data_IF_021457938763
#
_entry.id   IF_021457938763
#
_cell.length_a   1.000
_cell.length_b   1.000
_cell.length_c   1.000
_cell.angle_alpha   90.00
_cell.angle_beta   90.00
_cell.angle_gamma   90.00
#
_symmetry.space_group_name_H-M   'P 1'
#
loop_
_entity.id
_entity.type
_entity.pdbx_description
1 polymer ?
#
# COMPACT_ATOMS: atom_id res chain seq x y z
N UNK A 1 -10.61 -8.41 -14.54
CA UNK A 1 -11.96 -9.22 -13.66
C UNK A 1 -13.28 -9.74 -14.47
N UNK A 2 -13.88 -8.88 -15.21
CA UNK A 2 -15.36 -9.45 -15.86
C UNK A 2 -14.39 -11.21 -16.86
N UNK A 3 -13.23 -10.72 -17.90
CA UNK A 3 -12.94 -12.00 -18.25
C UNK A 3 -12.12 -13.12 -17.15
N UNK A 4 -11.44 -12.63 -16.06
CA UNK A 4 -10.98 -13.49 -15.72
C UNK A 4 -11.80 -14.38 -14.62
N UNK A 5 -12.97 -13.63 -14.22
CA UNK A 5 -14.39 -14.36 -13.75
C UNK A 5 -15.28 -15.25 -14.70
N UNK A 6 -15.13 -14.85 -15.67
CA UNK A 6 -16.09 -15.72 -16.75
C UNK A 6 -14.85 -17.11 -17.25
N UNK A 7 -13.60 -16.73 -17.22
CA UNK A 7 -12.56 -17.59 -17.42
C UNK A 7 -12.59 -19.00 -16.35
N UNK A 8 -12.66 -18.19 -15.31
CA UNK A 8 -12.34 -19.37 -14.13
C UNK A 8 -14.14 -20.55 -13.53
N UNK A 9 -15.19 -19.50 -13.85
CA UNK A 9 -16.50 -20.35 -13.59
C UNK A 9 -16.51 -21.26 -15.24
N UNK A 10 -16.15 -21.03 -16.06
CA UNK A 10 -15.41 -21.67 -17.68
C UNK A 10 -14.76 -23.36 -17.37
N UNK A 11 -13.61 -22.47 -16.62
CA UNK A 11 -12.58 -23.91 -16.35
C UNK A 11 -13.40 -24.64 -14.88
N UNK A 12 -14.20 -24.08 -14.01
CA UNK A 12 -15.30 -24.58 -13.31
C UNK A 12 -15.44 -25.62 -13.90
N UNK A 13 -16.95 -25.50 -14.82
CA UNK A 13 -16.89 -25.81 -15.53
C UNK A 13 -16.92 -26.83 -16.53
N UNK A 14 -15.65 -27.17 -16.80
CA UNK A 14 -14.68 -27.90 -18.03
C UNK A 14 -13.71 -28.92 -16.85
N UNK A 15 -13.77 -28.63 -15.70
CA UNK A 15 -12.76 -29.59 -15.03
C UNK A 15 -14.11 -30.47 -14.01
N UNK A 16 -15.10 -29.98 -13.95
CA UNK A 16 -16.24 -31.08 -13.33
C UNK A 16 -16.69 -32.04 -14.63
N UNK A 17 -16.74 -31.85 -16.08
CA UNK A 17 -17.52 -32.04 -17.02
C UNK A 17 -16.10 -33.59 -17.29
N UNK A 18 -14.67 -33.09 -17.08
CA UNK A 18 -13.76 -33.78 -17.09
C UNK A 18 -13.74 -34.96 -16.65
N UNK A 19 -13.89 -34.34 -15.27
CA UNK A 19 -14.13 -35.46 -13.68
C UNK A 19 -15.11 -36.42 -14.08
N UNK A 20 -15.99 -36.13 -14.48
CA UNK A 20 -17.70 -37.00 -14.68
C UNK A 20 -16.92 -38.17 -15.71
N UNK A 21 -15.82 -38.11 -16.26
CA UNK A 21 -14.99 -39.18 -17.22
C UNK A 21 -15.00 -38.53 -18.80
N UNK A 22 -16.30 -37.68 -19.06
CA UNK A 22 -16.23 -37.01 -20.47
C UNK A 22 -14.97 -36.45 -21.27
N UNK A 23 -14.04 -37.06 -21.36
CA UNK A 23 -12.69 -36.86 -21.72
C UNK A 23 -12.80 -36.72 -23.40
N UNK A 24 -12.39 -35.39 -23.60
CA UNK A 24 -12.15 -35.59 -25.43
C UNK A 24 -10.90 -34.22 -25.34
N UNK A 25 -9.92 -34.51 -26.21
CA UNK A 25 -9.01 -33.48 -26.94
C UNK A 25 -9.10 -32.35 -27.08
N UNK A 26 -10.68 -31.64 -27.31
CA UNK A 26 -10.86 -30.48 -27.31
C UNK A 26 -11.31 -29.88 -25.73
N UNK A 27 -11.33 -30.81 -24.43
CA UNK A 27 -11.54 -30.24 -23.40
C UNK A 27 -9.93 -29.59 -22.80
N UNK A 28 -9.25 -30.25 -23.29
CA UNK A 28 -7.75 -29.76 -22.85
C UNK A 28 -7.70 -28.53 -23.61
N UNK A 29 -7.94 -28.34 -25.07
CA UNK A 29 -7.42 -27.16 -25.28
C UNK A 29 -8.17 -25.93 -24.91
N UNK A 30 -9.55 -26.31 -24.49
CA UNK A 30 -10.45 -25.02 -24.02
C UNK A 30 -10.06 -24.52 -22.57
N UNK A 31 -9.59 -25.83 -21.75
CA UNK A 31 -8.90 -25.33 -20.80
C UNK A 31 -7.74 -24.38 -20.73
N UNK A 32 -6.70 -25.07 -21.49
CA UNK A 32 -5.39 -23.70 -21.93
C UNK A 32 -5.85 -22.69 -22.52
N UNK A 33 -7.03 -22.39 -23.26
CA UNK A 33 -7.40 -20.90 -23.73
C UNK A 33 -8.11 -20.13 -22.50
N UNK A 34 -8.98 -20.65 -21.41
CA UNK A 34 -9.36 -19.87 -20.43
C UNK A 34 -8.04 -19.97 -19.42
N UNK A 35 -7.06 -20.58 -18.90
CA UNK A 35 -6.10 -20.04 -18.45
C UNK A 35 -5.61 -19.00 -19.09
N UNK A 36 -5.12 -19.09 -20.07
CA UNK A 36 -4.44 -17.81 -20.51
C UNK A 36 -5.06 -16.90 -20.95
N UNK A 37 -6.54 -16.52 -21.17
CA UNK A 37 -7.63 -15.82 -20.95
C UNK A 37 -7.41 -14.92 -19.08
N UNK A 38 -7.34 -15.78 -18.07
CA UNK A 38 -6.86 -15.13 -17.12
C UNK A 38 -5.51 -14.93 -16.41
N UNK A 39 -4.83 -15.58 -16.98
CA UNK A 39 -3.57 -14.74 -16.64
C UNK A 39 -3.22 -13.43 -17.74
N UNK A 40 -4.15 -13.30 -18.76
CA UNK A 40 -3.98 -11.85 -20.08
C UNK A 40 -4.58 -11.27 -18.74
N UNK A 41 -5.86 -11.18 -18.09
CA UNK A 41 -6.61 -10.44 -17.85
C UNK A 41 -5.93 -10.17 -16.03
N UNK A 42 -5.61 -11.00 -15.44
CA UNK A 42 -4.69 -10.48 -14.43
C UNK A 42 -3.65 -9.74 -14.49
N UNK A 43 -2.92 -10.09 -15.22
CA UNK A 43 -1.83 -8.79 -15.85
C UNK A 43 -2.52 -7.93 -16.50
N UNK A 44 -3.62 -7.58 -17.05
CA UNK A 44 -4.17 -6.34 -17.65
C UNK A 44 -4.52 -5.85 -16.00
N UNK A 45 -4.92 -6.26 -15.21
CA UNK A 45 -5.77 -5.74 -13.89
C UNK A 45 -4.40 -5.08 -12.80
N UNK A 46 -2.99 -5.99 -12.76
CA UNK A 46 -2.17 -5.75 -11.91
C UNK A 46 -1.84 -4.11 -12.29
N UNK A 47 -1.71 -4.45 -13.60
CA UNK A 47 -1.02 -2.93 -14.16
C UNK A 47 -1.66 -1.91 -14.05
N UNK A 48 -3.65 -2.03 -14.52
CA UNK A 48 -4.09 -0.99 -13.87
C UNK A 48 -4.36 -0.16 -12.28
N UNK A 49 -4.06 -1.68 -11.46
CA UNK A 49 -3.74 -1.60 -10.22
C UNK A 49 -2.43 -0.62 -9.47
N UNK A 50 -1.75 -1.02 -10.46
CA UNK A 50 -0.58 -0.35 -9.72
C UNK A 50 -0.27 1.34 -10.40
N UNK A 51 -1.28 1.47 -11.27
CA UNK A 51 -1.64 2.94 -12.33
C UNK A 51 -2.49 3.82 -11.48
N UNK A 52 -3.68 2.94 -10.95
CA UNK A 52 -3.87 3.55 -10.01
C UNK A 52 -3.62 3.91 -8.66
N UNK A 53 -2.76 2.94 -7.59
CA UNK A 53 -2.13 3.20 -6.78
C UNK A 53 -0.88 4.44 -7.26
N UNK A 54 0.03 4.31 -8.20
CA UNK A 54 0.58 5.15 -8.59
C UNK A 54 0.03 7.01 -8.45
N UNK A 55 -1.06 7.08 -9.26
CA UNK A 55 -1.59 8.28 -9.25
C UNK A 55 -2.43 8.64 -8.14
N UNK A 56 -2.84 8.10 -6.68
CA UNK A 56 -3.36 7.97 -5.90
C UNK A 56 -1.99 8.61 -4.66
N UNK A 57 -1.07 7.82 -4.98
CA UNK A 57 -0.41 8.48 -4.00
C UNK A 57 0.96 9.69 -4.52
N UNK A 58 0.59 10.12 -5.91
CA UNK A 58 0.95 11.17 -6.43
C UNK A 58 -0.21 12.03 -6.07
N UNK A 59 -1.07 12.55 -6.09
CA UNK A 59 -2.19 13.13 -5.79
C UNK A 59 -2.28 13.32 -4.19
N UNK A 60 -2.18 12.46 -3.36
CA UNK A 60 -1.36 12.76 -2.00
C UNK A 60 -0.40 13.16 -1.72
N UNK A 61 0.48 12.82 -2.41
CA UNK A 61 2.05 13.58 -1.85
C UNK A 61 2.05 14.79 -1.81
N UNK A 62 1.08 15.24 -3.25
CA UNK A 62 1.01 17.27 -3.51
C UNK A 62 0.59 17.69 -2.34
N UNK A 63 -0.79 17.37 -1.12
CA UNK A 63 -0.91 18.17 -0.49
C UNK A 63 -0.06 18.14 0.60
N UNK A 64 1.05 17.06 0.75
CA UNK A 64 2.23 16.93 1.76
C UNK A 64 3.04 18.42 1.41
N UNK A 65 2.89 19.12 2.25
CA UNK A 65 4.16 20.11 2.99
C UNK A 65 5.70 19.22 2.35
N UNK A 66 6.91 20.39 2.42
CA UNK A 66 8.04 19.53 1.91
C UNK A 66 8.47 19.05 3.35
N UNK A 67 8.30 19.54 4.44
CA UNK A 67 8.46 19.06 5.74
C UNK A 67 7.95 17.47 6.14
N UNK A 68 6.57 17.55 5.54
CA UNK A 68 5.77 16.35 6.11
C UNK A 68 6.36 15.04 5.09
N UNK A 69 6.86 15.72 4.03
CA UNK A 69 8.11 14.55 2.77
C UNK A 69 8.88 14.01 3.90
N UNK A 70 9.33 15.14 4.35
CA UNK A 70 10.94 14.88 4.99
C UNK A 70 10.75 13.85 5.95
N UNK A 71 10.01 14.32 7.00
CA UNK A 71 9.57 13.32 8.01
C UNK A 71 9.32 12.14 8.07
N UNK A 72 8.23 12.13 7.08
CA UNK A 72 7.95 10.21 6.38
C UNK A 72 9.39 9.76 5.86
N UNK A 73 10.34 10.54 5.47
CA UNK A 73 11.11 9.73 4.31
C UNK A 73 12.20 9.15 5.44
N UNK A 74 12.03 10.18 6.86
CA UNK A 74 12.96 9.97 7.85
C UNK A 74 12.15 8.65 8.53
N UNK A 75 11.21 8.92 8.58
CA UNK A 75 10.49 7.52 9.73
C UNK A 75 10.53 6.23 8.89
N UNK A 76 10.24 6.21 7.19
CA UNK A 76 10.69 4.96 6.73
C UNK A 76 12.24 4.51 6.30
N UNK A 77 13.17 5.49 6.89
CA UNK A 77 15.07 5.08 6.80
C UNK A 77 15.18 4.86 8.20
N UNK A 78 14.96 5.37 9.18
CA UNK A 78 15.97 5.62 10.30
C UNK A 78 14.71 5.17 11.27
N UNK A 79 13.50 5.19 11.49
CA UNK A 79 12.82 4.81 12.56
C UNK A 79 12.69 3.65 13.18
N UNK A 80 13.17 3.50 14.28
CA UNK A 80 13.42 2.28 15.32
C UNK A 80 12.23 2.19 16.16
N UNK A 81 11.31 0.66 16.58
CA UNK A 81 10.19 0.37 16.36
C UNK A 81 9.56 1.12 17.82
N UNK A 82 10.34 1.95 18.55
CA UNK A 82 10.29 2.04 20.09
C UNK A 82 10.20 3.59 20.19
N UNK A 83 10.06 4.37 19.49
CA UNK A 83 10.08 6.09 19.99
C UNK A 83 8.93 6.79 20.33
N UNK A 84 8.61 6.86 21.46
CA UNK A 84 7.04 7.35 21.75
C UNK A 84 7.01 9.23 21.26
N UNK A 85 5.97 9.28 21.15
CA UNK A 85 6.37 11.29 20.56
C UNK A 85 6.71 12.15 21.01
N UNK A 86 7.13 12.17 22.01
CA UNK A 86 8.23 13.30 22.87
C UNK A 86 9.54 13.13 22.64
N UNK A 87 10.18 11.57 22.56
CA UNK A 87 11.53 11.58 21.87
C UNK A 87 11.85 11.92 20.45
N UNK A 88 10.56 11.15 19.72
CA UNK A 88 10.50 11.56 18.40
C UNK A 88 10.57 13.25 17.89
N UNK A 89 9.82 13.73 18.55
CA UNK A 89 9.89 15.33 18.80
C UNK A 89 11.45 16.02 18.72
N UNK A 90 12.29 15.91 19.76
CA UNK A 90 13.73 15.79 20.00
C UNK A 90 14.32 15.47 19.14
N UNK A 91 14.11 14.24 18.11
CA UNK A 91 15.15 13.44 17.73
C UNK A 91 15.05 14.53 15.93
N UNK A 92 13.43 14.29 15.32
CA UNK A 92 13.35 15.51 14.61
C UNK A 92 13.61 16.93 14.62
N UNK A 93 13.66 17.59 15.31
CA UNK A 93 13.67 18.74 15.52
C UNK A 93 15.30 18.98 15.72
N UNK A 94 16.11 18.07 16.54
CA UNK A 94 17.70 18.18 16.27
C UNK A 94 17.98 17.81 14.52
N UNK A 95 17.78 16.36 13.82
CA UNK A 95 18.20 16.00 12.70
C UNK A 95 18.04 17.06 11.10
N UNK A 96 16.64 17.45 11.74
CA UNK A 96 15.93 18.07 10.47
C UNK A 96 16.33 19.95 10.40
N UNK A 97 16.85 20.14 11.75
CA UNK A 97 16.94 21.60 12.12
C UNK A 97 15.58 22.56 12.27
N UNK A 98 14.50 21.95 12.38
CA UNK A 98 13.59 22.55 12.29
C UNK A 98 12.90 22.74 14.36
N UNK A 99 12.41 23.62 14.72
CA UNK A 99 11.88 24.26 15.89
C UNK A 99 10.38 22.58 16.56
N UNK A 100 11.01 22.44 17.62
CA UNK A 100 9.90 21.15 18.54
C UNK A 100 8.45 21.76 17.90
N UNK A 101 8.10 22.99 17.78
CA UNK A 101 7.10 23.62 17.86
C UNK A 101 6.74 23.20 16.12
N UNK A 102 7.00 23.16 15.37
CA UNK A 102 6.88 22.90 13.82
C UNK A 102 7.01 21.02 13.61
N UNK A 103 7.93 20.63 14.39
CA UNK A 103 8.10 19.17 14.53
C UNK A 103 6.23 18.02 14.92
N UNK A 104 6.11 19.11 15.84
CA UNK A 104 4.47 18.33 16.70
C UNK A 104 3.32 18.97 15.63
N UNK A 105 3.35 20.25 15.17
CA UNK A 105 2.77 20.26 13.68
C UNK A 105 2.62 19.73 12.92
N UNK A 106 3.64 19.08 12.02
CA UNK A 106 4.03 18.20 11.01
C UNK A 106 3.27 16.69 11.28
N UNK A 107 4.00 16.38 12.46
CA UNK A 107 3.32 14.86 13.26
C UNK A 107 1.97 15.17 13.16
N UNK A 108 1.20 15.98 14.37
CA UNK A 108 -0.31 15.93 13.88
C UNK A 108 -0.38 16.22 12.61
N UNK A 109 0.02 16.96 11.73
CA UNK A 109 -1.15 16.95 9.92
C UNK A 109 -0.82 15.30 9.35
N UNK A 110 0.37 14.52 9.87
CA UNK A 110 0.50 13.26 8.97
C UNK A 110 -0.16 12.46 10.09
N UNK A 111 -0.35 11.92 11.17
CA UNK A 111 -1.82 11.58 11.93
C UNK A 111 -2.73 11.73 11.48
N UNK A 112 -3.46 13.47 11.32
CA UNK A 112 -4.27 13.55 11.18
C UNK A 112 -5.16 13.16 9.49
N UNK A 113 -3.77 12.84 8.91
CA UNK A 113 -4.02 12.03 7.52
C UNK A 113 -4.16 11.23 7.17
N UNK A 114 -4.16 9.98 8.81
CA UNK A 114 -3.44 8.51 8.89
C UNK A 114 -2.33 7.80 8.34
N UNK A 115 -1.42 8.71 7.73
CA UNK A 115 0.03 8.33 8.16
C UNK A 115 1.21 7.69 8.56
N UNK A 116 0.51 8.69 9.83
CA UNK A 116 0.97 7.66 11.11
C UNK A 116 0.37 7.27 12.22
N UNK A 117 0.85 6.46 12.81
CA UNK A 117 0.25 5.85 14.22
C UNK A 117 0.77 6.61 15.20
N UNK A 118 0.09 7.16 16.49
CA UNK A 118 0.81 7.70 17.79
C UNK A 118 -0.21 7.46 19.10
N UNK A 119 0.18 7.64 19.88
CA UNK A 119 -0.41 7.87 21.53
C UNK A 119 -1.03 9.29 21.42
N UNK A 120 -1.87 9.04 21.98
CA UNK A 120 -2.77 10.44 22.14
C UNK A 120 -2.96 11.09 23.68
N UNK A 121 -3.79 12.25 24.08
CA UNK A 121 -3.91 12.27 25.45
C UNK A 121 -4.60 10.89 26.54
N UNK A 122 -5.15 10.05 25.21
CA UNK A 122 -6.19 9.19 25.97
C UNK A 122 -5.43 7.43 26.18
N UNK A 123 -4.21 7.42 25.54
CA UNK A 123 -3.53 6.48 25.23
C UNK A 123 -2.08 6.94 24.75
N UNK A 124 -1.72 7.26 26.23
CA UNK A 124 -0.52 7.61 25.88
C UNK A 124 0.92 6.84 26.14
N UNK A 125 2.16 7.21 25.84
CA UNK A 125 3.29 5.72 25.48
C UNK A 125 3.28 5.01 24.77
N UNK A 126 2.04 4.80 23.72
CA UNK A 126 2.23 4.07 22.41
C UNK A 126 3.04 4.82 21.39
N UNK A 127 3.94 4.14 20.78
CA UNK A 127 5.30 4.54 19.64
C UNK A 127 4.56 5.10 18.47
N UNK A 128 5.22 5.98 17.98
CA UNK A 128 5.43 6.53 16.84
C UNK A 128 5.28 5.50 15.19
N UNK A 129 4.33 5.40 14.80
CA UNK A 129 4.41 4.08 13.67
C UNK A 129 4.19 4.56 12.61
N UNK A 130 4.74 4.27 11.32
CA UNK A 130 4.22 4.16 10.28
C UNK A 130 2.94 3.67 9.77
N UNK A 131 1.78 3.84 9.53
CA UNK A 131 0.35 3.42 8.80
C UNK A 131 1.03 2.35 7.90
N UNK A 132 -0.52 1.89 7.59
CA UNK A 132 0.22 0.82 5.74
C UNK A 132 0.66 2.06 5.08
N UNK A 133 -0.60 3.06 4.81
CA UNK A 133 -0.28 4.29 3.98
C UNK A 133 0.93 5.07 4.14
N UNK A 134 1.21 5.29 4.73
CA UNK A 134 2.45 5.68 6.06
C UNK A 134 3.64 5.29 4.70
N UNK A 135 3.76 4.25 4.93
CA UNK A 135 4.53 3.06 4.49
C UNK A 135 5.08 3.26 2.79
N UNK A 136 3.66 3.23 2.59
CA UNK A 136 3.79 3.00 1.11
C UNK A 136 4.52 4.64 0.29
N UNK A 137 3.69 5.62 0.52
CA UNK A 137 3.89 6.62 0.85
C UNK A 137 5.10 7.19 0.92
N UNK A 138 6.62 6.91 2.43
CA UNK A 138 7.38 6.68 2.65
C UNK A 138 8.36 6.40 1.49
N UNK A 139 7.84 4.98 1.09
CA UNK A 139 8.50 4.00 -0.08
C UNK A 139 8.76 5.22 -1.37
N UNK A 140 7.80 5.69 -1.53
CA UNK A 140 7.49 6.35 -2.72
C UNK A 140 8.47 7.23 -2.67
N UNK A 141 8.48 8.15 -1.53
CA UNK A 141 8.96 9.56 -1.39
C UNK A 141 10.70 9.64 -1.27
N UNK A 142 11.56 7.99 -1.27
CA UNK A 142 12.29 7.37 -1.22
C UNK A 142 13.25 6.86 -2.36
N UNK A 143 12.38 6.84 -4.10
CA UNK A 143 12.95 6.58 -5.48
C UNK A 143 13.08 8.21 -5.79
#
# INVERSE_FOLDING_TARGET
MKNAIAATENLRTELTLNWMGKKTTSSYRRIMENLETMRESLLQHYKEYYTMERALIEASSDRLTEKQRAILRWLGEKYEEEMVYTVLIERLSFELGVPKSTVRWNLRGLREADLIMAGDRENKGIPVGLSEMGRVLADYLCV
#
